data_IF_532065112417
#
_entry.id   IF_532065112417
#
_cell.length_a   1.000
_cell.length_b   1.000
_cell.length_c   1.000
_cell.angle_alpha   90.00
_cell.angle_beta   90.00
_cell.angle_gamma   90.00
#
_symmetry.space_group_name_H-M   'P 1'
#
loop_
_entity.id
_entity.type
_entity.pdbx_description
1 polymer ?
#
# COMPACT_ATOMS: atom_id res chain seq x y z
N UNK A 1 51.78 45.54 -56.44
CA UNK A 1 52.37 45.52 -55.88
C UNK A 1 52.87 43.84 -55.15
N UNK A 2 53.77 43.19 -55.03
CA UNK A 2 54.44 41.96 -54.54
C UNK A 2 54.53 42.24 -53.11
N UNK A 3 54.22 41.36 -52.34
CA UNK A 3 54.93 41.06 -50.84
C UNK A 3 54.55 40.04 -50.18
N UNK A 4 55.20 38.74 -50.39
CA UNK A 4 56.54 38.19 -50.02
C UNK A 4 56.27 38.47 -48.51
N UNK A 5 56.36 38.29 -47.41
CA UNK A 5 57.66 36.52 -47.00
C UNK A 5 57.62 36.70 -45.72
N UNK A 6 57.10 34.86 -45.64
CA UNK A 6 58.36 34.29 -44.55
C UNK A 6 57.64 33.66 -43.30
N UNK A 7 57.04 32.38 -43.33
CA UNK A 7 58.23 31.08 -42.66
C UNK A 7 58.91 31.19 -42.16
N UNK A 8 59.03 30.82 -40.30
CA UNK A 8 60.19 30.57 -39.58
C UNK A 8 59.60 28.94 -39.17
N UNK A 9 59.87 27.54 -39.13
CA UNK A 9 59.97 26.38 -38.28
C UNK A 9 61.32 26.56 -37.57
N UNK A 10 60.88 26.20 -36.24
CA UNK A 10 61.36 25.90 -35.11
C UNK A 10 61.20 24.53 -34.27
N UNK A 11 61.68 23.52 -34.82
CA UNK A 11 61.45 22.73 -34.16
C UNK A 11 62.99 22.07 -33.47
N UNK A 12 62.70 21.31 -32.39
CA UNK A 12 64.21 20.81 -31.71
C UNK A 12 64.41 21.51 -30.18
N UNK A 13 64.58 20.59 -29.14
CA UNK A 13 64.65 19.65 -28.58
C UNK A 13 64.58 19.42 -26.81
N UNK A 14 64.39 18.28 -26.15
CA UNK A 14 64.73 17.69 -24.79
C UNK A 14 64.69 18.22 -23.90
N UNK A 15 65.28 17.34 -22.68
CA UNK A 15 65.10 16.92 -21.90
C UNK A 15 65.50 17.97 -20.45
N UNK A 16 64.15 17.72 -19.28
CA UNK A 16 65.66 17.67 -18.31
C UNK A 16 64.43 17.15 -17.33
N UNK A 17 64.77 15.80 -16.57
CA UNK A 17 64.17 15.34 -15.66
C UNK A 17 65.05 15.45 -14.10
N UNK A 18 64.47 15.54 -13.15
CA UNK A 18 64.34 15.63 -11.93
C UNK A 18 64.53 17.09 -11.77
N UNK A 19 63.85 17.34 -10.09
CA UNK A 19 64.02 16.82 -8.75
C UNK A 19 63.39 16.30 -7.76
N UNK A 20 63.33 15.43 -7.20
CA UNK A 20 62.56 15.25 -5.98
C UNK A 20 63.13 16.33 -4.73
N UNK A 21 61.88 16.73 -3.74
CA UNK A 21 62.17 17.22 -2.95
C UNK A 21 60.94 17.07 -2.22
N UNK A 22 60.39 16.15 -1.20
CA UNK A 22 60.87 15.63 0.38
C UNK A 22 60.35 16.88 1.20
N UNK A 23 59.41 16.28 1.79
CA UNK A 23 58.86 17.23 2.84
C UNK A 23 58.23 16.27 3.79
N UNK A 24 58.90 16.42 4.94
CA UNK A 24 59.34 15.47 6.29
C UNK A 24 58.01 15.70 6.79
N UNK A 25 56.67 15.17 6.89
CA UNK A 25 55.90 14.80 8.24
C UNK A 25 56.31 13.80 8.71
N UNK A 26 56.86 14.19 9.89
CA UNK A 26 56.60 13.38 11.52
C UNK A 26 55.44 13.69 11.84
N UNK A 27 54.72 11.81 11.62
CA UNK A 27 53.54 12.12 11.95
C UNK A 27 53.06 10.85 12.25
N UNK A 28 53.49 10.27 13.20
CA UNK A 28 52.57 9.12 14.25
C UNK A 28 51.93 8.79 13.40
N UNK A 29 52.81 7.30 12.95
CA UNK A 29 52.06 5.51 12.57
C UNK A 29 51.91 5.09 13.99
N UNK A 30 50.58 5.58 14.69
CA UNK A 30 49.88 4.50 15.32
C UNK A 30 48.99 4.15 14.53
N UNK A 31 48.39 3.22 13.96
CA UNK A 31 46.91 3.35 13.49
C UNK A 31 46.70 2.46 14.59
N UNK A 32 45.58 2.98 15.62
CA UNK A 32 44.47 2.02 16.26
C UNK A 32 44.58 0.45 15.40
N UNK A 33 44.49 -0.56 16.69
CA UNK A 33 44.65 -1.71 15.88
C UNK A 33 43.23 -2.33 15.41
N UNK A 34 43.65 -2.37 14.00
CA UNK A 34 42.13 -3.03 13.57
C UNK A 34 41.40 -3.82 14.04
N UNK A 35 40.18 -3.71 14.75
CA UNK A 35 39.32 -4.41 15.06
C UNK A 35 38.95 -5.88 14.31
N UNK A 36 39.74 -7.04 14.07
CA UNK A 36 39.47 -8.25 13.84
C UNK A 36 38.65 -8.46 14.30
N UNK A 37 37.30 -8.44 13.41
CA UNK A 37 35.56 -9.08 13.73
C UNK A 37 36.00 -10.92 14.07
N UNK A 38 35.67 -11.10 15.00
CA UNK A 38 36.20 -12.60 15.62
C UNK A 38 37.24 -12.68 16.37
N UNK A 39 37.82 -11.41 17.16
CA UNK A 39 38.75 -11.84 18.49
C UNK A 39 37.92 -12.16 19.77
N UNK A 40 37.96 -13.69 20.40
CA UNK A 40 37.52 -13.58 21.19
C UNK A 40 38.25 -12.60 22.81
N UNK A 41 39.10 -11.81 22.44
CA UNK A 41 39.01 -11.34 23.72
C UNK A 41 38.46 -9.67 23.62
N UNK A 42 37.47 -9.33 22.66
CA UNK A 42 36.89 -8.37 22.42
C UNK A 42 34.92 -8.75 22.28
N UNK A 43 34.85 -10.23 23.24
CA UNK A 43 33.63 -10.44 23.52
C UNK A 43 33.72 -10.25 25.11
N UNK A 44 32.62 -8.91 25.20
CA UNK A 44 32.34 -8.99 26.13
C UNK A 44 31.41 -9.91 26.67
N UNK A 45 31.38 -11.38 27.34
CA UNK A 45 30.10 -11.80 28.26
C UNK A 45 29.68 -10.81 29.21
N UNK A 46 28.77 -10.40 29.44
CA UNK A 46 28.32 -9.93 30.68
C UNK A 46 28.27 -10.97 31.24
N UNK A 47 28.92 -11.43 32.55
CA UNK A 47 28.80 -12.50 33.65
C UNK A 47 27.77 -12.13 34.57
N UNK A 48 26.93 -10.83 34.49
CA UNK A 48 25.88 -10.27 35.87
C UNK A 48 24.51 -11.07 35.69
N UNK A 49 24.19 -11.98 36.35
CA UNK A 49 22.90 -12.31 36.34
C UNK A 49 22.07 -11.64 36.21
N UNK A 50 21.98 -10.16 36.58
CA UNK A 50 21.36 -9.33 36.97
C UNK A 50 20.49 -9.07 35.42
N UNK A 51 21.55 -8.78 34.47
CA UNK A 51 20.95 -8.76 33.36
C UNK A 51 20.82 -9.74 32.31
N UNK A 52 21.01 -10.65 32.50
CA UNK A 52 19.90 -12.38 31.89
C UNK A 52 19.19 -12.72 32.36
N UNK A 53 18.08 -11.81 32.83
CA UNK A 53 16.64 -12.48 33.42
C UNK A 53 16.35 -12.38 31.78
N UNK A 54 15.54 -13.45 31.81
CA UNK A 54 14.35 -13.92 30.89
C UNK A 54 13.39 -13.68 31.22
N UNK A 55 12.79 -12.46 30.40
CA UNK A 55 11.75 -11.20 30.97
C UNK A 55 10.55 -11.99 29.49
N UNK A 56 10.68 -13.74 29.18
CA UNK A 56 9.42 -13.92 29.26
C UNK A 56 8.22 -14.56 29.53
N UNK A 57 7.75 -13.08 30.56
CA UNK A 57 6.27 -13.58 30.86
C UNK A 57 5.25 -15.27 30.26
N UNK A 58 5.27 -15.94 31.02
CA UNK A 58 4.93 -17.38 30.68
C UNK A 58 3.44 -17.06 30.69
N UNK A 59 2.75 -16.43 29.96
CA UNK A 59 1.64 -16.31 29.64
C UNK A 59 0.49 -17.54 29.84
N UNK A 60 0.23 -17.94 31.35
CA UNK A 60 -0.53 -18.76 31.40
C UNK A 60 -2.02 -18.21 30.93
N UNK A 61 -2.55 -18.80 30.06
CA UNK A 61 -3.65 -18.57 29.11
C UNK A 61 -4.74 -18.64 30.92
N UNK A 62 -5.54 -18.24 31.56
CA UNK A 62 -6.23 -18.48 32.68
C UNK A 62 -7.33 -19.79 31.98
N UNK A 63 -7.53 -20.16 32.26
CA UNK A 63 -9.00 -21.42 31.34
C UNK A 63 -10.04 -20.75 32.15
N UNK A 64 -10.42 -20.12 30.57
CA UNK A 64 -12.01 -19.46 30.58
C UNK A 64 -12.79 -20.27 31.50
N UNK A 65 -13.84 -20.09 32.58
CA UNK A 65 -14.82 -21.16 33.27
C UNK A 65 -15.58 -21.17 32.00
N UNK A 66 -15.80 -22.22 31.27
CA UNK A 66 -17.12 -22.41 30.47
C UNK A 66 -17.99 -22.77 31.63
N UNK A 67 -18.77 -21.33 31.74
CA UNK A 67 -20.00 -21.59 32.11
C UNK A 67 -21.08 -22.62 31.91
N UNK A 68 -21.33 -24.09 32.35
CA UNK A 68 -22.52 -24.75 32.26
C UNK A 68 -23.73 -23.49 32.16
N UNK A 69 -24.78 -23.81 30.99
CA UNK A 69 -25.52 -23.13 31.19
C UNK A 69 -26.66 -24.88 31.76
N UNK A 70 -27.59 -24.57 32.75
CA UNK A 70 -27.88 -25.46 33.39
C UNK A 70 -29.60 -25.36 32.19
N UNK A 71 -29.76 -26.76 32.21
CA UNK A 71 -31.16 -27.02 31.71
C UNK A 71 -32.42 -27.16 32.25
N UNK A 72 -33.18 -26.49 31.79
CA UNK A 72 -34.31 -26.89 32.97
C UNK A 72 -35.70 -26.36 31.46
N UNK A 73 -36.64 -27.02 31.54
CA UNK A 73 -37.27 -27.29 30.28
C UNK A 73 -38.47 -26.68 30.06
N UNK A 74 -39.49 -27.26 28.50
CA UNK A 74 -40.38 -26.66 28.01
C UNK A 74 -41.42 -26.96 28.92
N UNK A 75 -42.68 -25.71 28.33
CA UNK A 75 -44.17 -26.06 28.03
C UNK A 75 -44.65 -25.59 26.87
N UNK A 76 -45.35 -26.13 26.19
CA UNK A 76 -45.85 -25.80 24.71
C UNK A 76 -47.50 -24.87 24.73
N UNK A 77 -48.18 -25.77 23.95
CA UNK A 77 -48.82 -24.17 23.12
C UNK A 77 -50.02 -23.63 22.93
N UNK A 78 -50.48 -23.06 22.92
CA UNK A 78 -52.46 -22.82 22.30
C UNK A 78 -52.60 -21.56 21.31
N UNK A 79 -53.28 -22.09 20.27
CA UNK A 79 -54.03 -21.91 19.47
C UNK A 79 -55.42 -21.12 19.36
N UNK A 80 -56.26 -21.58 18.08
CA UNK A 80 -56.56 -20.08 17.71
C UNK A 80 -57.55 -19.09 18.34
N UNK A 81 -58.44 -17.48 17.75
CA UNK A 81 -59.30 -17.71 17.43
C UNK A 81 -60.17 -16.63 16.26
N UNK A 82 -61.02 -16.69 16.08
CA UNK A 82 -61.66 -16.80 14.41
C UNK A 82 -62.03 -15.20 14.52
N UNK A 83 -62.61 -14.52 13.66
CA UNK A 83 -63.70 -13.99 12.71
C UNK A 83 -64.29 -12.81 13.62
N UNK A 84 -64.14 -11.87 12.89
CA UNK A 84 -64.85 -10.83 13.01
C UNK A 84 -65.25 -10.12 11.28
N UNK A 85 -66.32 -9.86 10.49
CA UNK A 85 -65.86 -9.51 9.25
C UNK A 85 -66.76 -8.17 9.35
N UNK A 86 -66.53 -7.27 8.71
CA UNK A 86 -66.88 -5.85 8.34
C UNK A 86 -66.04 -5.20 6.97
N UNK A 87 -67.09 -4.88 5.98
CA UNK A 87 -66.28 -5.00 4.84
C UNK A 87 -66.31 -2.81 4.29
N UNK A 88 -65.18 -2.95 3.60
CA UNK A 88 -64.90 -1.56 2.35
C UNK A 88 -65.21 -0.24 2.80
N UNK A 89 -64.10 0.55 3.03
CA UNK A 89 -63.94 1.56 2.00
C UNK A 89 -62.35 2.32 1.61
N UNK A 90 -61.67 2.84 0.74
CA UNK A 90 -60.96 3.44 0.75
C UNK A 90 -59.38 3.32 1.52
N UNK A 91 -58.61 2.97 0.87
CA UNK A 91 -57.29 3.02 0.75
C UNK A 91 -56.65 4.35 0.00
N UNK A 92 -56.11 4.46 0.67
CA UNK A 92 -55.02 6.10 0.25
C UNK A 92 -53.78 5.01 -0.27
N UNK A 93 -53.33 4.57 -1.40
CA UNK A 93 -52.57 4.22 -1.71
C UNK A 93 -51.19 4.85 -1.03
N UNK A 94 -50.56 4.09 -0.40
CA UNK A 94 -48.97 4.12 0.67
C UNK A 94 -47.79 4.80 -0.56
N UNK A 95 -47.87 6.34 -0.98
CA UNK A 95 -47.20 6.63 -1.37
C UNK A 95 -45.63 5.58 -1.65
N UNK A 96 -45.47 5.01 -2.89
CA UNK A 96 -44.46 4.53 -3.12
C UNK A 96 -42.97 5.54 -3.60
N UNK A 97 -42.01 5.05 -2.44
CA UNK A 97 -40.89 5.85 -2.14
C UNK A 97 -39.94 5.85 -3.74
N UNK A 98 -40.37 7.07 -4.50
CA UNK A 98 -39.87 7.26 -5.69
C UNK A 98 -38.66 7.06 -5.60
N UNK A 99 -38.05 5.85 -6.33
CA UNK A 99 -36.66 5.86 -6.47
C UNK A 99 -35.91 6.09 -7.47
N UNK A 100 -35.05 7.19 -6.97
CA UNK A 100 -34.07 7.77 -7.86
C UNK A 100 -33.63 7.16 -8.85
N UNK A 101 -33.99 7.91 -9.96
CA UNK A 101 -33.54 6.85 -11.13
C UNK A 101 -31.71 7.35 -11.04
N UNK A 102 -30.73 6.27 -11.13
CA UNK A 102 -29.57 6.13 -11.62
C UNK A 102 -28.46 5.26 -10.83
N UNK A 103 -28.99 4.95 -9.74
CA UNK A 103 -27.66 3.97 -9.12
C UNK A 103 -28.33 2.06 -9.12
N UNK A 104 -27.22 1.66 -9.42
CA UNK A 104 -27.36 0.54 -10.16
C UNK A 104 -27.84 -0.55 -9.09
N UNK A 105 -28.59 -1.07 -9.11
CA UNK A 105 -28.78 -2.06 -7.99
C UNK A 105 -28.25 -2.96 -7.64
N UNK A 106 -28.12 -3.61 -6.56
CA UNK A 106 -27.53 -5.03 -6.38
C UNK A 106 -27.33 -6.28 -7.68
N UNK A 107 -28.31 -6.76 -8.00
CA UNK A 107 -28.90 -7.55 -8.86
C UNK A 107 -27.81 -7.68 -10.20
N UNK A 108 -27.79 -6.17 -10.83
CA UNK A 108 -27.12 -5.81 -12.37
C UNK A 108 -25.68 -5.81 -11.75
N UNK A 109 -25.20 -5.17 -10.88
CA UNK A 109 -24.03 -5.44 -10.08
C UNK A 109 -23.55 -7.11 -10.31
N UNK A 110 -23.81 -7.82 -9.76
CA UNK A 110 -23.77 -9.02 -9.63
C UNK A 110 -23.78 -10.17 -11.14
N UNK A 111 -24.66 -8.90 -12.00
CA UNK A 111 -24.59 -10.47 -13.02
C UNK A 111 -23.70 -9.98 -14.24
N UNK A 112 -22.72 -9.07 -13.97
CA UNK A 112 -21.69 -8.55 -14.69
C UNK A 112 -20.38 -8.91 -14.18
N UNK A 113 -19.20 -9.70 -15.00
CA UNK A 113 -17.83 -10.34 -14.64
C UNK A 113 -17.16 -9.04 -14.14
N UNK A 114 -16.22 -9.88 -12.62
CA UNK A 114 -15.92 -9.12 -12.28
C UNK A 114 -14.70 -10.25 -10.95
N UNK A 115 -14.62 -9.13 -9.87
CA UNK A 115 -13.42 -10.19 -9.54
C UNK A 115 -14.68 -10.53 -7.86
N UNK A 116 -14.55 -11.43 -7.58
CA UNK A 116 -14.88 -12.36 -6.73
C UNK A 116 -14.28 -12.73 -5.20
N UNK A 117 -14.41 -12.45 -4.16
CA UNK A 117 -13.42 -12.87 -3.05
C UNK A 117 -14.39 -13.09 -2.16
N UNK A 118 -14.52 -14.88 -1.98
CA UNK A 118 -15.24 -15.34 -1.25
C UNK A 118 -14.31 -16.03 0.30
N UNK A 119 -14.57 -14.81 1.42
CA UNK A 119 -14.45 -15.60 2.74
C UNK A 119 -15.49 -15.66 3.52
N UNK A 120 -15.46 -17.07 4.02
CA UNK A 120 -16.28 -17.54 4.99
C UNK A 120 -17.16 -16.71 5.50
N UNK A 121 -17.51 -15.68 6.29
CA UNK A 121 -17.55 -14.75 6.58
C UNK A 121 -18.47 -13.78 5.66
N UNK A 122 -18.21 -13.43 4.16
CA UNK A 122 -18.17 -12.07 3.82
C UNK A 122 -17.79 -12.59 2.40
N UNK A 123 -18.59 -12.37 1.21
CA UNK A 123 -18.02 -12.13 -0.30
C UNK A 123 -17.86 -10.95 -0.22
N UNK A 124 -17.20 -10.84 -0.93
CA UNK A 124 -16.65 -9.24 -1.64
C UNK A 124 -16.49 -9.56 -3.31
N UNK A 125 -17.30 -8.83 -4.15
CA UNK A 125 -17.24 -8.67 -4.89
C UNK A 125 -17.47 -6.97 -6.05
N UNK A 126 -16.44 -7.34 -6.94
CA UNK A 126 -15.76 -5.92 -7.67
C UNK A 126 -16.52 -6.29 -9.43
N UNK A 127 -17.64 -5.69 -10.07
CA UNK A 127 -17.79 -5.54 -11.08
C UNK A 127 -16.92 -4.95 -11.92
N UNK A 128 -16.65 -5.63 -12.98
CA UNK A 128 -15.74 -4.80 -14.55
C UNK A 128 -14.65 -4.83 -14.23
N UNK A 129 -13.86 -5.42 -13.38
CA UNK A 129 -12.42 -5.33 -13.54
C UNK A 129 -11.82 -6.88 -13.71
N UNK A 130 -10.39 -7.11 -14.08
CA UNK A 130 -9.77 -8.22 -14.21
C UNK A 130 -8.60 -7.92 -13.27
N UNK A 131 -7.95 -9.10 -12.65
CA UNK A 131 -7.41 -9.11 -11.65
C UNK A 131 -6.26 -10.32 -12.14
N UNK A 132 -4.95 -10.22 -11.87
CA UNK A 132 -4.12 -11.46 -11.59
C UNK A 132 -3.74 -11.23 -10.29
N UNK A 133 -3.72 -12.92 -9.57
CA UNK A 133 -3.07 -12.46 -8.33
C UNK A 133 -1.76 -13.65 -8.75
N UNK A 134 -0.57 -13.16 -7.59
CA UNK A 134 0.43 -13.94 -7.00
C UNK A 134 0.56 -15.03 -6.20
N UNK A 135 -0.32 -15.06 -5.67
CA UNK A 135 -0.39 -16.36 -4.68
C UNK A 135 -1.63 -16.92 -4.64
N UNK A 136 -1.68 -18.21 -4.06
CA UNK A 136 -2.99 -18.71 -3.88
C UNK A 136 -3.62 -18.83 -2.34
N UNK A 137 -4.54 -17.69 -2.22
CA UNK A 137 -5.32 -17.82 -0.96
C UNK A 137 -5.78 -18.51 -0.36
N UNK A 138 -5.42 -18.94 0.81
CA UNK A 138 -6.95 -19.84 1.91
C UNK A 138 -8.10 -19.06 2.76
N UNK A 139 -9.16 -18.89 1.66
CA UNK A 139 -9.92 -17.99 2.10
C UNK A 139 -10.26 -17.96 3.12
N UNK A 140 -10.49 -19.15 3.82
CA UNK A 140 -11.06 -19.51 5.38
C UNK A 140 -10.01 -19.49 6.28
N UNK A 141 -8.82 -19.44 6.40
CA UNK A 141 -7.94 -18.85 7.19
C UNK A 141 -7.52 -17.31 6.85
N UNK A 142 -7.41 -17.05 5.74
CA UNK A 142 -6.69 -15.44 5.47
C UNK A 142 -7.59 -14.74 6.03
N UNK A 143 -7.07 -13.77 6.97
CA UNK A 143 -7.31 -12.65 7.11
C UNK A 143 -7.37 -11.74 5.77
N UNK A 144 -7.06 -11.50 4.88
CA UNK A 144 -7.27 -10.42 3.44
C UNK A 144 -6.57 -11.49 2.63
N UNK A 145 -6.92 -10.72 1.17
CA UNK A 145 -6.57 -11.01 -0.10
C UNK A 145 -6.11 -9.94 -0.87
N UNK A 146 -4.56 -10.06 -1.84
CA UNK A 146 -4.28 -8.91 -2.18
C UNK A 146 -4.24 -9.60 -3.87
N UNK A 147 -4.80 -8.62 -4.89
CA UNK A 147 -4.98 -8.90 -5.78
C UNK A 147 -3.84 -7.63 -7.02
N UNK A 148 -3.31 -7.75 -8.24
CA UNK A 148 -3.17 -6.59 -9.02
C UNK A 148 -4.25 -6.24 -9.92
N UNK A 149 -4.68 -5.37 -10.14
CA UNK A 149 -5.74 -4.67 -11.16
C UNK A 149 -4.99 -4.87 -12.40
N UNK A 150 -5.27 -5.52 -13.85
CA UNK A 150 -4.82 -5.47 -15.10
C UNK A 150 -6.01 -4.92 -15.95
N UNK A 151 -7.31 -5.16 -15.96
CA UNK A 151 -7.84 -4.25 -16.25
C UNK A 151 -9.42 -3.84 -15.58
N UNK A 152 -9.56 -2.71 -16.73
CA UNK A 152 -10.97 -2.21 -15.28
C UNK A 152 -10.83 -0.63 -14.95
N UNK A 153 -11.60 0.17 -14.28
CA UNK A 153 -11.48 1.07 -13.76
C UNK A 153 -12.10 0.81 -12.39
N UNK A 154 -11.10 1.30 -11.15
CA UNK A 154 -11.38 1.35 -9.89
C UNK A 154 -12.61 2.83 -9.77
N UNK A 155 -11.89 4.07 -9.57
CA UNK A 155 -12.58 4.84 -9.38
C UNK A 155 -14.10 5.38 -10.21
N UNK A 156 -14.84 5.99 -9.82
CA UNK A 156 -16.47 5.76 -9.76
C UNK A 156 -17.15 4.06 -9.93
N UNK A 157 -16.40 2.75 -9.83
CA UNK A 157 -17.09 1.48 -9.17
C UNK A 157 -17.57 1.85 -7.97
N UNK A 158 -18.07 -0.04 -8.34
CA UNK A 158 -19.00 -0.06 -6.83
C UNK A 158 -18.10 -1.97 -6.21
N UNK A 159 -18.65 -1.79 -4.93
CA UNK A 159 -18.07 -3.01 -3.87
C UNK A 159 -19.72 -3.15 -3.93
N UNK A 160 -19.48 -4.42 -4.04
CA UNK A 160 -20.82 -5.46 -3.53
C UNK A 160 -20.33 -6.59 -2.61
N UNK A 161 -21.17 -5.91 -1.57
CA UNK A 161 -20.38 -6.80 -0.05
C UNK A 161 -21.96 -8.07 -0.01
N UNK A 162 -22.07 -9.34 -0.28
CA UNK A 162 -22.67 -10.11 0.46
C UNK A 162 -22.23 -10.47 1.86
N UNK A 163 -22.98 -10.61 3.27
CA UNK A 163 -22.43 -11.61 4.50
C UNK A 163 -23.56 -12.31 4.47
N UNK A 164 -23.18 -13.60 5.40
CA UNK A 164 -24.00 -14.15 6.02
C UNK A 164 -24.33 -13.41 7.33
N UNK A 165 -24.07 -12.65 7.80
CA UNK A 165 -24.10 -11.79 9.17
C UNK A 165 -24.12 -10.10 8.80
N UNK A 166 -24.29 -9.74 9.44
CA UNK A 166 -24.41 -8.55 9.65
C UNK A 166 -22.66 -7.54 9.43
N UNK A 167 -23.11 -6.55 8.69
CA UNK A 167 -21.81 -5.69 8.13
C UNK A 167 -21.91 -4.25 9.08
N UNK A 168 -20.66 -4.14 10.36
CA UNK A 168 -20.72 -3.23 11.46
C UNK A 168 -20.79 -1.80 10.29
N UNK A 169 -19.20 -1.51 9.54
CA UNK A 169 -18.93 -0.40 8.90
C UNK A 169 -17.94 -1.38 7.73
N UNK A 170 -17.77 -0.22 6.47
CA UNK A 170 -16.65 -0.89 5.33
C UNK A 170 -15.64 0.33 5.67
N UNK A 171 -14.42 0.21 5.40
CA UNK A 171 -13.18 1.25 5.68
C UNK A 171 -12.53 1.38 3.99
N UNK A 172 -12.10 2.15 3.45
CA UNK A 172 -10.88 2.43 2.12
C UNK A 172 -10.23 3.28 3.24
N UNK A 173 -8.91 2.85 2.55
CA UNK A 173 -7.55 3.50 2.56
C UNK A 173 -7.02 3.31 1.00
N UNK A 174 -6.21 4.46 0.79
CA UNK A 174 -5.03 4.54 -0.48
C UNK A 174 -3.84 3.89 -0.02
N UNK A 175 -3.07 4.08 -0.94
CA UNK A 175 -1.71 4.18 -0.84
C UNK A 175 -0.96 5.40 -2.14
N UNK A 176 -0.36 6.01 -2.06
CA UNK A 176 0.06 6.74 -3.27
C UNK A 176 1.59 6.58 -3.51
N UNK A 177 2.36 7.04 -4.60
CA UNK A 177 3.63 6.75 -4.88
C UNK A 177 3.99 7.91 -5.47
N UNK A 178 5.20 8.03 -5.19
CA UNK A 178 6.15 9.90 -6.16
C UNK A 178 6.42 8.75 -7.22
N UNK A 179 6.17 9.43 -8.56
CA UNK A 179 6.26 8.94 -10.33
C UNK A 179 7.19 10.39 -10.66
N UNK A 180 8.70 9.93 -11.11
CA UNK A 180 9.21 11.02 -11.56
C UNK A 180 9.32 10.60 -13.45
N UNK A 181 8.96 11.83 -14.07
CA UNK A 181 8.14 11.68 -15.31
C UNK A 181 9.26 12.23 -16.14
N UNK A 182 10.45 12.09 -17.42
CA UNK A 182 11.36 12.40 -18.13
C UNK A 182 11.41 12.41 -19.27
N UNK A 183 11.80 13.29 -20.42
CA UNK A 183 12.42 12.18 -21.71
C UNK A 183 13.20 10.91 -21.58
N UNK A 184 13.63 10.37 -20.63
CA UNK A 184 14.18 8.76 -20.32
C UNK A 184 12.85 8.11 -20.03
N UNK A 185 11.71 8.61 -19.65
CA UNK A 185 10.47 7.64 -19.34
C UNK A 185 10.24 7.73 -17.89
N UNK A 186 9.42 6.76 -17.59
CA UNK A 186 8.86 6.75 -16.16
C UNK A 186 9.86 5.50 -15.24
N UNK A 187 10.17 6.61 -13.96
CA UNK A 187 10.93 5.82 -12.50
C UNK A 187 9.80 6.15 -11.66
N UNK A 188 8.93 5.13 -11.23
CA UNK A 188 8.40 5.00 -9.69
C UNK A 188 9.51 5.17 -8.47
N UNK A 189 8.92 5.43 -7.75
CA UNK A 189 9.98 6.34 -6.15
C UNK A 189 9.30 5.17 -5.42
N UNK A 190 9.65 3.96 -5.28
CA UNK A 190 8.96 2.89 -4.47
C UNK A 190 8.96 3.28 -2.91
N UNK A 191 10.00 4.27 -2.50
CA UNK A 191 10.53 4.07 -1.40
C UNK A 191 9.68 5.91 -0.50
N UNK A 192 9.54 6.44 -1.45
CA UNK A 192 8.51 7.82 -1.49
C UNK A 192 6.50 7.20 -1.01
N UNK A 193 6.32 6.03 -0.82
CA UNK A 193 5.06 6.38 -0.72
C UNK A 193 4.65 6.96 0.51
N UNK A 194 3.25 7.26 0.50
CA UNK A 194 2.13 7.44 1.66
C UNK A 194 1.07 6.79 1.60
N UNK A 195 0.54 6.62 2.39
CA UNK A 195 -0.84 5.24 3.33
C UNK A 195 -1.91 6.33 3.89
N UNK A 196 -3.05 7.24 3.23
CA UNK A 196 -4.12 7.53 3.65
C UNK A 196 -4.45 6.73 4.95
N UNK A 197 -5.18 7.34 6.11
CA UNK A 197 -5.92 6.76 7.31
C UNK A 197 -7.20 5.68 6.54
N UNK A 198 -7.74 5.25 7.52
CA UNK A 198 -8.83 4.41 7.21
C UNK A 198 -10.12 5.27 7.34
N UNK A 199 -10.74 5.29 6.31
CA UNK A 199 -11.99 6.81 5.92
C UNK A 199 -13.13 5.14 6.03
N UNK A 200 -14.28 5.47 6.89
CA UNK A 200 -15.25 4.97 6.43
C UNK A 200 -16.09 5.31 5.32
N UNK A 201 -16.68 4.39 4.13
CA UNK A 201 -17.42 4.72 2.68
C UNK A 201 -18.63 4.31 3.32
N UNK A 202 -19.48 5.49 2.94
CA UNK A 202 -21.08 5.12 2.86
C UNK A 202 -21.65 4.28 1.75
N UNK A 203 -22.17 3.03 2.14
CA UNK A 203 -22.99 2.12 0.82
C UNK A 203 -24.49 1.70 1.35
N UNK A 204 -25.40 1.54 1.02
CA UNK A 204 -26.54 1.24 1.18
C UNK A 204 -27.18 -0.30 0.72
N UNK A 205 -27.57 -1.16 1.39
CA UNK A 205 -27.83 -2.80 0.64
C UNK A 205 -26.80 -3.55 0.18
N UNK A 206 -26.00 -3.37 0.90
CA UNK A 206 -24.26 -4.25 1.02
C UNK A 206 -23.76 -3.69 -0.53
N UNK A 207 -24.00 -2.21 -1.12
CA UNK A 207 -23.13 -1.70 -2.05
C UNK A 207 -22.73 -0.08 -1.71
N UNK A 208 -21.36 -0.21 -2.03
CA UNK A 208 -20.49 1.05 -1.54
C UNK A 208 -19.95 1.43 -3.03
N UNK A 209 -20.05 2.86 -2.79
CA UNK A 209 -19.46 3.63 -4.22
C UNK A 209 -17.63 3.46 -3.95
N UNK A 210 -17.22 3.21 -4.73
CA UNK A 210 -15.49 3.39 -4.80
C UNK A 210 -14.94 4.87 -5.16
N UNK A 211 -14.84 5.69 -4.45
CA UNK A 211 -14.38 6.98 -4.91
C UNK A 211 -13.23 7.14 -4.61
N UNK A 212 -12.04 7.46 -5.78
CA UNK A 212 -10.84 7.51 -5.27
C UNK A 212 -10.49 9.33 -5.86
N UNK A 213 -10.33 9.89 -4.75
CA UNK A 213 -9.42 11.18 -5.38
C UNK A 213 -8.25 11.62 -6.15
N UNK A 214 -8.99 11.86 -8.09
CA UNK A 214 -8.89 12.08 -8.79
C UNK A 214 -7.53 12.96 -9.10
N UNK A 215 -7.65 14.53 -8.20
CA UNK A 215 -6.87 15.64 -8.38
C UNK A 215 -6.07 15.81 -7.04
N UNK A 216 -6.51 14.87 -6.16
CA UNK A 216 -6.09 15.38 -4.30
C UNK A 216 -5.52 14.10 -3.67
N UNK A 217 -4.55 13.11 -4.51
CA UNK A 217 -3.65 12.27 -4.15
C UNK A 217 -2.90 13.13 -2.83
N UNK A 218 -3.05 12.53 -1.64
CA UNK A 218 -2.28 12.48 -0.85
C UNK A 218 -0.76 12.03 -0.86
N UNK A 219 0.30 13.30 -0.40
CA UNK A 219 1.97 13.46 -0.87
C UNK A 219 2.63 13.38 0.31
N UNK A 220 3.71 12.47 0.31
CA UNK A 220 5.06 12.63 1.40
C UNK A 220 5.39 13.59 1.47
N UNK A 221 5.37 14.40 2.03
CA UNK A 221 6.31 15.89 2.14
C UNK A 221 8.09 15.11 2.40
N UNK A 222 8.52 15.29 1.74
CA UNK A 222 10.07 15.23 2.08
C UNK A 222 10.89 15.91 1.55
N UNK A 223 12.53 16.36 1.59
CA UNK A 223 13.49 16.67 1.43
C UNK A 223 13.72 16.51 0.38
N UNK A 224 14.85 17.67 -0.42
CA UNK A 224 15.37 17.61 -1.81
C UNK A 224 16.31 15.94 -1.70
N UNK A 225 17.15 15.69 -0.50
CA UNK A 225 18.28 14.81 -0.10
C UNK A 225 17.03 13.80 -0.01
N UNK A 226 16.68 13.45 0.31
CA UNK A 226 15.12 12.40 0.14
C UNK A 226 14.98 11.56 -1.29
N UNK A 227 14.74 13.12 -1.99
CA UNK A 227 14.18 12.46 -3.19
C UNK A 227 15.47 12.18 -4.57
N UNK A 228 16.46 12.72 -4.00
CA UNK A 228 17.85 12.14 -4.79
C UNK A 228 17.98 10.88 -4.25
N UNK A 229 17.91 10.32 -2.92
CA UNK A 229 18.16 9.34 -2.16
C UNK A 229 17.15 8.26 -3.03
N UNK A 230 15.85 8.38 -2.54
CA UNK A 230 14.75 7.64 -3.77
C UNK A 230 14.98 7.36 -5.38
N UNK A 231 15.45 8.50 -5.73
CA UNK A 231 15.94 8.24 -7.29
C UNK A 231 17.25 7.29 -7.75
N UNK A 232 18.12 7.30 -7.04
CA UNK A 232 19.33 6.31 -6.62
C UNK A 232 18.86 4.93 -6.59
N UNK A 233 18.15 4.79 -5.39
CA UNK A 233 17.64 3.81 -5.29
C UNK A 233 17.13 3.04 -6.47
N UNK A 234 15.65 3.72 -6.73
CA UNK A 234 14.76 3.30 -7.97
C UNK A 234 15.99 3.18 -9.27
N UNK A 235 17.10 3.74 -9.38
CA UNK A 235 18.21 3.67 -10.88
C UNK A 235 18.50 2.33 -10.70
N UNK A 236 19.03 1.87 -9.10
CA UNK A 236 20.18 1.02 -9.14
C UNK A 236 19.01 -0.47 -9.01
N UNK A 237 17.67 -0.40 -8.43
CA UNK A 237 16.91 -1.20 -8.47
C UNK A 237 16.57 -2.19 -9.83
N UNK A 238 16.64 -1.16 -11.29
CA UNK A 238 16.25 -1.58 -12.42
C UNK A 238 17.86 -1.20 -13.30
N UNK A 239 18.57 -1.38 -12.42
CA UNK A 239 19.77 -1.55 -13.16
C UNK A 239 20.67 -0.96 -14.18
N UNK A 240 20.52 0.27 -14.39
CA UNK A 240 20.37 1.73 -15.13
C UNK A 240 21.83 1.68 -15.26
N UNK A 241 22.70 1.94 -16.15
CA UNK A 241 23.52 2.78 -16.40
C UNK A 241 24.12 3.86 -15.83
N UNK A 242 25.48 3.97 -15.54
CA UNK A 242 25.70 5.06 -14.60
C UNK A 242 25.49 6.52 -15.18
N UNK A 243 25.42 6.94 -17.09
CA UNK A 243 24.98 7.47 -17.60
C UNK A 243 23.42 8.10 -17.61
N UNK A 244 22.72 7.23 -17.11
CA UNK A 244 21.33 7.24 -17.49
C UNK A 244 20.72 7.46 -15.73
N UNK A 245 21.63 6.92 -14.51
CA UNK A 245 21.77 7.16 -13.14
C UNK A 245 21.87 8.80 -13.09
N UNK A 246 23.10 9.12 -13.81
CA UNK A 246 22.86 10.81 -13.68
C UNK A 246 22.24 11.53 -14.33
N UNK A 247 21.77 11.54 -15.43
CA UNK A 247 20.57 11.74 -16.07
C UNK A 247 19.42 12.34 -14.95
N UNK A 248 18.88 11.43 -14.28
CA UNK A 248 18.02 11.10 -13.63
C UNK A 248 18.32 11.78 -12.40
N UNK A 249 19.22 11.87 -11.85
CA UNK A 249 19.65 12.81 -10.67
C UNK A 249 19.73 14.31 -10.82
N UNK A 250 20.34 14.70 -12.54
CA UNK A 250 20.26 15.94 -12.61
C UNK A 250 18.47 16.22 -13.04
N UNK A 251 17.67 15.62 -13.37
CA UNK A 251 16.21 16.10 -13.59
C UNK A 251 15.92 16.41 -12.59
N UNK A 252 15.97 15.61 -11.70
CA UNK A 252 15.71 16.16 -10.15
C UNK A 252 16.51 16.79 -9.26
N UNK A 253 17.30 17.56 -9.54
CA UNK A 253 18.53 18.15 -8.70
C UNK A 253 18.01 19.09 -8.33
N UNK A 254 17.37 20.13 -8.38
CA UNK A 254 16.48 21.66 -8.43
C UNK A 254 15.02 21.13 -7.23
N UNK A 255 14.78 19.69 -7.53
CA UNK A 255 13.36 19.75 -7.24
C UNK A 255 13.33 19.56 -5.55
N UNK A 256 12.48 20.36 -4.83
CA UNK A 256 12.51 20.97 -3.34
C UNK A 256 11.18 19.91 -2.85
N UNK A 257 10.67 19.88 -3.59
CA UNK A 257 9.11 19.07 -3.03
C UNK A 257 8.80 17.70 -3.83
N UNK A 258 7.89 17.19 -3.75
CA UNK A 258 6.90 16.33 -4.27
C UNK A 258 6.04 16.17 -5.28
N UNK A 259 6.04 17.80 -5.38
CA UNK A 259 4.77 18.58 -5.96
C UNK A 259 5.24 19.24 -7.84
N UNK A 260 6.90 19.54 -7.38
CA UNK A 260 7.50 19.88 -8.42
C UNK A 260 7.73 19.09 -9.60
N UNK A 261 7.25 19.54 -10.75
CA UNK A 261 8.21 18.57 -12.26
C UNK A 261 9.40 18.63 -11.96
N UNK A 262 10.03 17.46 -12.15
CA UNK A 262 9.08 16.03 -12.51
C UNK A 262 8.45 15.17 -12.60
N UNK A 263 8.15 15.33 -11.03
CA UNK A 263 7.68 14.39 -9.74
C UNK A 263 6.00 14.61 -9.69
N UNK A 264 5.04 13.68 -9.90
CA UNK A 264 3.56 13.52 -9.75
C UNK A 264 3.34 12.44 -8.52
N UNK A 265 1.99 12.79 -7.95
CA UNK A 265 2.06 11.50 -7.32
C UNK A 265 1.10 10.60 -8.26
N UNK A 266 0.89 9.33 -7.81
CA UNK A 266 0.44 7.89 -8.13
C UNK A 266 -0.06 7.58 -7.72
N UNK A 267 -1.80 6.76 -7.66
CA UNK A 267 -2.14 5.74 -7.41
C UNK A 267 -1.90 4.64 -6.90
N UNK A 268 -0.58 4.06 -6.17
CA UNK A 268 -0.45 2.69 -6.65
C UNK A 268 -1.37 1.46 -5.67
N UNK A 269 -2.07 1.62 -4.87
CA UNK A 269 -2.95 0.74 -3.92
C UNK A 269 -4.02 1.16 -3.57
N UNK A 270 -5.38 0.26 -3.29
CA UNK A 270 -6.28 0.02 -2.80
C UNK A 270 -6.57 -0.46 -2.32
N UNK A 271 -6.81 -0.65 -0.64
CA UNK A 271 -7.57 -1.17 0.34
C UNK A 271 -8.72 -0.77 0.84
N UNK A 272 -9.43 -2.26 1.50
CA UNK A 272 -10.84 -2.50 1.82
C UNK A 272 -10.69 -3.25 2.98
N UNK A 273 -11.46 -2.43 4.00
CA UNK A 273 -11.46 -3.54 5.22
C UNK A 273 -12.88 -3.27 5.76
N UNK A 274 -13.23 -4.32 5.92
CA UNK A 274 -14.78 -4.68 6.20
C UNK A 274 -14.70 -5.29 7.65
N UNK A 275 -15.77 -4.95 8.58
CA UNK A 275 -15.99 -5.27 9.85
C UNK A 275 -17.62 -5.72 10.16
N UNK A 276 -17.53 -6.76 10.63
CA UNK A 276 -19.02 -6.82 10.91
C UNK A 276 -19.02 -8.25 12.22
N UNK A 277 -19.88 -9.05 12.19
CA UNK A 277 -20.79 -9.66 12.98
C UNK A 277 -21.04 -11.01 11.96
N UNK A 278 -20.51 -11.93 12.24
CA UNK A 278 -21.02 -13.62 11.41
C UNK A 278 -22.29 -14.01 12.49
N UNK A 279 -22.91 -14.76 11.81
CA UNK A 279 -24.16 -15.56 11.74
C UNK A 279 -24.44 -15.99 13.63
N UNK A 280 -23.17 -16.04 13.81
CA UNK A 280 -23.38 -16.26 15.38
C UNK A 280 -22.60 -15.55 16.09
N UNK A 281 -22.55 -14.09 15.74
CA UNK A 281 -22.11 -13.08 16.97
C UNK A 281 -21.17 -12.90 16.76
N UNK A 282 -20.11 -13.79 15.98
CA UNK A 282 -18.34 -13.49 16.23
C UNK A 282 -17.64 -12.55 15.89
N UNK A 283 -17.52 -11.43 16.40
CA UNK A 283 -16.90 -10.07 15.14
C UNK A 283 -16.24 -10.43 14.57
N UNK A 284 -15.89 -10.39 12.98
CA UNK A 284 -14.86 -10.42 11.77
C UNK A 284 -14.35 -9.35 11.39
N UNK A 285 -13.27 -9.59 11.01
CA UNK A 285 -12.56 -8.47 9.97
C UNK A 285 -11.50 -9.31 8.88
N UNK A 286 -12.50 -8.54 7.43
CA UNK A 286 -11.08 -9.03 6.53
C UNK A 286 -10.95 -7.40 5.97
N UNK A 287 -9.90 -8.12 5.25
CA UNK A 287 -9.64 -6.93 4.16
C UNK A 287 -9.25 -7.48 2.68
N UNK A 288 -9.77 -6.75 2.16
CA UNK A 288 -9.20 -6.56 0.28
C UNK A 288 -7.73 -5.31 -0.04
N UNK A 289 -7.00 -6.14 -0.80
CA UNK A 289 -5.48 -5.13 -0.88
C UNK A 289 -5.84 -5.29 -2.96
N UNK A 290 -5.71 -4.23 -3.71
CA UNK A 290 -5.36 -4.26 -4.98
C UNK A 290 -4.46 -3.18 -4.89
N UNK A 291 -3.67 -3.91 -5.86
CA UNK A 291 -2.59 -3.26 -6.03
C UNK A 291 -2.72 -2.16 -8.19
N UNK A 292 -2.84 -1.54 -8.08
CA UNK A 292 -2.18 -0.82 -9.36
C UNK A 292 -1.00 -0.74 -10.08
N UNK A 293 -1.04 -1.77 -11.04
CA UNK A 293 0.04 -1.45 -11.91
C UNK A 293 0.36 -0.13 -12.37
N UNK A 294 1.71 0.69 -12.15
CA UNK A 294 1.75 2.03 -12.82
C UNK A 294 2.11 1.72 -14.24
N UNK A 295 1.44 2.42 -15.51
CA UNK A 295 1.85 1.97 -16.76
C UNK A 295 2.71 2.84 -17.25
N UNK A 296 3.69 2.07 -17.56
CA UNK A 296 5.01 3.24 -17.70
C UNK A 296 5.28 3.45 -19.47
#
# INVERSE_FOLDING_TARGET
>A
MKGNRNIHVTVIILLSTFWLAGCDSTGSSQQPPSIKMGDPSTIVTETDSQYLQDFVVDLKLADRPVQTVQEQPEESPQQPQADTTTTVAHQPEPAQPTATPGEPTRADLLAKKGLKVPFPQVQLFIPNIDTRTYQKFNFETAYGASYELTEGKLDGNHIVIGSKGTISAVYMRYQTIIVARNKLGMLPLETLRKTTEWEKIKGDKGVYKIDLPDNKLERIKVSNKAIRNAVTRATRDRNWTANGRRQWLNAVKRVNSTNQKPLGPELRAVMWKVVGKDENGRPFQRQLRMDIPIKT
#
